data_IF_874264347621
#
_entry.id   IF_874264347621
#
_cell.length_a   1.000
_cell.length_b   1.000
_cell.length_c   1.000
_cell.angle_alpha   90.00
_cell.angle_beta   90.00
_cell.angle_gamma   90.00
#
_symmetry.space_group_name_H-M   'P 1'
#
loop_
_entity.id
_entity.type
_entity.pdbx_description
1 polymer ?
#
# COMPACT_ATOMS: atom_id res chain seq x y z
N UNK A 1 2.19 -8.68 10.41
CA UNK A 1 1.24 -8.19 9.78
C UNK A 1 0.97 -9.42 8.52
N UNK A 2 -0.39 -10.25 8.44
CA UNK A 2 -0.77 -10.92 7.70
C UNK A 2 -0.38 -10.84 6.20
N UNK A 3 -0.25 -12.00 5.34
CA UNK A 3 0.09 -12.16 4.10
C UNK A 3 -0.74 -10.84 3.13
N UNK A 4 -2.16 -11.06 3.39
CA UNK A 4 -2.78 -10.21 2.77
C UNK A 4 -3.07 -8.57 3.03
N UNK A 5 -2.74 -8.34 5.16
CA UNK A 5 -2.44 -7.06 4.69
C UNK A 5 -1.21 -6.79 3.95
N UNK A 6 0.04 -7.15 3.90
CA UNK A 6 1.08 -6.90 3.31
C UNK A 6 0.64 -6.82 1.27
N UNK A 7 -0.16 -7.67 1.34
CA UNK A 7 -0.75 -7.28 -0.62
C UNK A 7 -1.39 -5.92 -0.75
N UNK A 8 -2.29 -5.58 -0.15
CA UNK A 8 -2.84 -4.50 0.23
C UNK A 8 -1.81 -3.08 0.27
N UNK A 9 -0.98 -3.19 1.20
CA UNK A 9 0.32 -2.56 1.63
C UNK A 9 0.97 -2.14 0.33
N UNK A 10 1.43 -3.15 -0.13
CA UNK A 10 2.14 -2.59 -2.08
C UNK A 10 1.04 -2.47 -3.02
N UNK A 11 0.07 -2.72 -3.03
CA UNK A 11 -0.80 -2.17 -3.64
C UNK A 11 -1.39 -0.46 -3.28
N UNK A 12 -0.92 -0.46 -2.36
CA UNK A 12 -0.87 1.50 -1.73
C UNK A 12 0.69 2.07 -2.21
N UNK A 13 1.24 1.42 -1.67
CA UNK A 13 2.95 1.72 -2.16
C UNK A 13 3.29 1.95 -3.62
N UNK A 14 2.14 0.82 -4.58
CA UNK A 14 2.56 1.13 -5.97
C UNK A 14 1.65 2.27 -6.87
N UNK A 15 0.66 2.78 -5.66
CA UNK A 15 -0.13 4.26 -6.23
C UNK A 15 -1.07 3.60 -6.94
N UNK A 16 -1.56 2.40 -6.46
CA UNK A 16 -2.90 1.62 -6.93
C UNK A 16 -4.13 2.26 -6.35
N UNK A 17 -4.72 3.08 -6.67
CA UNK A 17 -5.60 4.36 -5.93
C UNK A 17 -7.07 3.49 -6.39
N UNK A 18 -7.74 2.74 -5.03
CA UNK A 18 -9.05 1.48 -4.77
C UNK A 18 -10.02 2.54 -5.21
N UNK A 19 -11.28 2.00 -6.08
CA UNK A 19 -12.57 2.71 -6.87
C UNK A 19 -13.41 2.95 -5.34
N UNK A 20 -13.85 4.23 -5.21
CA UNK A 20 -14.88 4.37 -4.57
C UNK A 20 -15.31 2.84 -3.61
N UNK A 21 -15.88 2.74 -4.21
CA UNK A 21 -16.67 1.15 -3.69
C UNK A 21 -16.21 0.15 -3.06
N UNK A 22 -15.09 0.21 -3.42
CA UNK A 22 -14.04 -0.88 -2.65
C UNK A 22 -13.21 -0.29 -0.97
N UNK A 23 -13.07 1.21 -1.56
CA UNK A 23 -12.89 2.20 -0.18
C UNK A 23 -13.99 1.86 0.74
N UNK A 24 -14.61 2.37 0.25
CA UNK A 24 -16.33 2.10 0.96
C UNK A 24 -16.44 0.54 2.03
N UNK A 25 -16.25 -0.29 0.94
CA UNK A 25 -16.76 -1.55 1.85
C UNK A 25 -15.51 -1.75 2.78
N UNK A 26 -14.29 -1.96 2.04
CA UNK A 26 -13.11 -2.00 3.34
C UNK A 26 -12.91 -1.21 4.57
N UNK A 27 -13.24 -0.23 4.27
CA UNK A 27 -13.53 1.08 5.32
C UNK A 27 -13.59 0.58 6.62
N UNK A 28 -12.68 0.97 7.40
CA UNK A 28 -12.40 0.75 9.00
C UNK A 28 -12.13 -1.04 9.51
N UNK A 29 -11.63 -1.67 8.24
CA UNK A 29 -11.04 -3.06 8.21
C UNK A 29 -9.38 -2.57 8.21
N UNK A 30 -8.61 -3.58 8.62
CA UNK A 30 -7.19 -3.89 8.58
C UNK A 30 -6.48 -3.51 7.18
N UNK A 31 -7.35 -4.63 6.24
CA UNK A 31 -6.94 -4.13 4.57
C UNK A 31 -6.88 -2.62 4.39
N UNK A 32 -8.12 -1.46 4.35
CA UNK A 32 -8.19 -0.58 4.05
C UNK A 32 -7.15 0.53 4.95
N UNK A 33 -6.77 0.01 6.51
CA UNK A 33 -5.74 0.63 6.89
C UNK A 33 -3.83 0.40 6.34
N UNK A 34 -4.32 -0.82 5.99
CA UNK A 34 -2.65 -1.31 5.30
C UNK A 34 -2.51 -0.70 3.77
N UNK A 35 -3.50 -1.01 2.99
CA UNK A 35 -3.06 0.33 1.61
C UNK A 35 -2.98 1.58 1.85
N UNK A 36 -3.96 1.92 3.23
CA UNK A 36 -3.81 3.66 3.42
C UNK A 36 -1.92 3.47 3.82
N UNK A 37 -1.24 2.70 4.40
CA UNK A 37 -0.41 2.90 4.96
C UNK A 37 0.48 3.00 3.49
N UNK A 38 0.43 2.11 3.00
CA UNK A 38 1.06 1.60 2.06
C UNK A 38 0.82 2.99 0.43
N UNK A 39 -0.33 3.56 0.60
CA UNK A 39 -0.34 5.22 -0.89
C UNK A 39 0.34 6.11 0.32
N UNK A 40 0.28 6.12 2.24
CA UNK A 40 0.80 6.87 2.81
C UNK A 40 2.58 6.80 2.56
N UNK A 41 2.76 5.62 2.33
CA UNK A 41 4.53 5.24 2.30
C UNK A 41 4.92 4.81 4.31
N UNK A 42 4.05 4.54 5.30
CA UNK A 42 4.08 4.81 6.58
C UNK A 42 4.16 2.99 6.61
N UNK A 43 5.62 2.79 7.60
CA UNK A 43 5.72 0.99 7.50
C UNK A 43 6.55 1.29 8.98
N UNK A 44 6.52 0.38 9.85
CA UNK A 44 6.96 0.26 10.67
C UNK A 44 8.48 -0.89 10.93
N UNK A 45 9.57 -0.15 11.60
CA UNK A 45 10.87 -0.89 11.97
C UNK A 45 11.77 -1.10 12.54
N UNK A 46 11.88 -2.42 13.30
CA UNK A 46 12.51 -2.76 14.20
C UNK A 46 13.84 -2.14 14.48
N UNK A 47 14.22 -1.04 15.09
CA UNK A 47 15.41 -0.20 15.49
C UNK A 47 15.71 -0.75 16.96
N UNK A 48 16.94 -0.50 17.08
CA UNK A 48 17.65 -0.35 18.74
C UNK A 48 16.92 0.07 19.66
N UNK A 49 15.87 1.41 19.69
CA UNK A 49 15.23 1.63 20.26
C UNK A 49 13.95 1.48 20.42
N UNK A 50 13.32 -0.11 19.66
CA UNK A 50 11.86 -0.85 20.03
C UNK A 50 11.52 -0.60 18.32
N UNK A 51 10.30 -0.67 18.12
CA UNK A 51 9.42 -0.50 17.10
C UNK A 51 8.75 0.46 16.75
N UNK A 52 9.86 1.46 15.94
CA UNK A 52 9.76 2.90 15.29
C UNK A 52 8.62 3.06 14.03
N UNK A 53 7.57 3.78 14.09
CA UNK A 53 6.85 3.87 13.05
C UNK A 53 7.42 5.05 12.38
N UNK A 54 8.00 4.82 10.97
CA UNK A 54 8.96 5.45 10.35
C UNK A 54 7.80 6.20 9.10
N UNK A 55 8.29 7.45 8.46
CA UNK A 55 7.72 7.38 7.58
C UNK A 55 8.68 7.40 5.98
N UNK A 56 7.90 7.68 4.75
CA UNK A 56 8.69 7.88 3.23
C UNK A 56 10.50 8.30 3.59
N UNK A 57 10.53 9.76 4.17
CA UNK A 57 11.71 10.37 4.20
C UNK A 57 12.62 9.33 5.24
N UNK A 58 12.58 8.44 5.79
CA UNK A 58 13.31 7.53 6.28
C UNK A 58 13.61 6.56 5.93
N UNK A 59 13.74 6.06 4.94
CA UNK A 59 13.82 5.07 3.91
C UNK A 59 15.04 5.54 3.58
N UNK A 60 16.31 4.46 3.72
CA UNK A 60 17.12 4.36 3.07
C UNK A 60 16.98 4.63 1.05
N UNK A 61 15.94 3.89 0.85
CA UNK A 61 15.76 3.65 -0.27
C UNK A 61 14.45 4.32 -0.97
N UNK A 62 14.61 5.75 -1.84
CA UNK A 62 13.16 6.18 -2.76
C UNK A 62 13.23 5.71 -4.24
N UNK A 63 12.23 5.15 -4.51
CA UNK A 63 11.43 4.73 -5.30
C UNK A 63 10.49 5.88 -6.49
N UNK A 64 10.84 6.70 -7.54
CA UNK A 64 9.90 7.13 -8.13
C UNK A 64 8.65 6.49 -8.44
N UNK A 65 7.59 7.52 -8.12
CA UNK A 65 5.93 6.60 -8.17
C UNK A 65 6.28 7.07 -9.60
N UNK A 66 5.67 5.53 -10.34
CA UNK A 66 5.11 6.03 -11.55
C UNK A 66 3.32 6.59 -11.61
N UNK A 67 2.85 7.98 -12.82
CA UNK A 67 2.06 8.04 -12.61
C UNK A 67 1.26 9.71 -12.74
N UNK A 68 1.48 10.03 -14.24
CA UNK A 68 0.56 11.55 -14.04
C UNK A 68 -0.80 11.02 -14.14
N UNK A 69 -1.63 11.48 -13.15
CA UNK A 69 -3.33 11.15 -13.28
C UNK A 69 -3.08 10.15 -11.78
N UNK A 70 -3.70 10.04 -11.02
CA UNK A 70 -3.96 9.20 -9.65
C UNK A 70 -5.73 8.93 -10.42
N UNK A 71 -5.72 7.95 -11.53
CA UNK A 71 -6.79 7.50 -11.62
C UNK A 71 -7.60 6.67 -11.18
N UNK A 72 -8.49 5.79 -10.28
CA UNK A 72 -8.92 4.96 -9.95
C UNK A 72 -8.30 3.58 -10.70
N UNK A 73 -7.29 2.33 -9.92
CA UNK A 73 -7.06 1.58 -10.91
C UNK A 73 -8.28 0.23 -11.31
N UNK A 74 -8.10 0.32 -12.64
CA UNK A 74 -9.13 -1.10 -13.00
C UNK A 74 -9.27 -2.31 -12.36
N UNK A 75 -10.52 -2.94 -11.91
CA UNK A 75 -10.91 -4.28 -11.02
C UNK A 75 -9.86 -5.23 -11.18
N UNK A 76 -9.23 -5.22 -12.81
CA UNK A 76 -8.49 -6.08 -13.05
C UNK A 76 -7.32 -5.94 -12.40
N UNK A 77 -6.49 -4.89 -12.57
CA UNK A 77 -5.58 -4.48 -11.98
C UNK A 77 -4.94 -4.58 -10.79
N UNK A 78 -5.85 -4.28 -9.39
CA UNK A 78 -6.21 -4.50 -8.44
C UNK A 78 -6.21 -6.12 -8.07
N UNK A 79 -6.99 -6.95 -8.75
CA UNK A 79 -7.03 -8.39 -8.74
C UNK A 79 -5.52 -8.69 -9.20
N UNK A 80 -5.07 -8.56 -9.98
CA UNK A 80 -3.25 -9.05 -10.28
C UNK A 80 -2.20 -8.33 -9.50
N UNK A 81 -2.41 -7.38 -9.07
CA UNK A 81 -1.18 -6.73 -7.66
C UNK A 81 -1.47 -7.75 -6.51
N UNK A 82 -3.15 -8.40 -6.07
CA UNK A 82 -3.02 -8.77 -5.10
C UNK A 82 -2.85 -10.18 -5.21
N UNK A 83 -2.79 -10.98 -6.54
CA UNK A 83 -2.68 -11.83 -6.75
C UNK A 83 -0.97 -12.49 -6.98
N UNK A 84 -0.25 -11.37 -7.72
CA UNK A 84 1.05 -11.43 -7.90
C UNK A 84 1.64 -9.88 -7.73
N UNK A 85 2.20 -9.19 -6.06
CA UNK A 85 2.18 -8.00 -5.36
C UNK A 85 3.84 -7.37 -6.29
N UNK A 86 4.90 -8.34 -6.94
CA UNK A 86 6.06 -9.09 -7.44
C UNK A 86 5.80 -8.94 -8.79
N UNK A 87 4.90 -8.71 -9.57
CA UNK A 87 4.75 -9.41 -10.80
C UNK A 87 5.21 -8.67 -11.73
N UNK A 88 6.64 -9.12 -12.62
CA UNK A 88 7.47 -7.90 -13.53
C UNK A 88 6.53 -7.70 -14.65
#
# INVERSE_FOLDING_TARGET
MTSLNLRFYLAGYSGLLLPRAMRRLLARTNLHRAWLAGDMGVFTEERPEGMVACGVCDREWIQFRKGAGRAPAKLRTIAIHLISPFGR
#
